data_IF_181080823675
#
_entry.id   IF_181080823675
#
_cell.length_a   1.000
_cell.length_b   1.000
_cell.length_c   1.000
_cell.angle_alpha   90.00
_cell.angle_beta   90.00
_cell.angle_gamma   90.00
#
_symmetry.space_group_name_H-M   'P 1'
#
loop_
_entity.id
_entity.type
_entity.pdbx_description
1 polymer ?
#
# COMPACT_ATOMS: atom_id res chain seq x y z
N UNK A 1 -9.14 40.04 -0.52
CA UNK A 1 -9.90 39.16 -0.37
C UNK A 1 -8.41 37.74 -0.47
N UNK A 2 -8.23 37.03 0.19
CA UNK A 2 -7.14 36.01 0.06
C UNK A 2 -7.90 34.74 -0.43
N UNK A 3 -7.57 33.87 -1.52
CA UNK A 3 -8.22 32.67 -2.04
C UNK A 3 -7.63 31.53 -2.16
N UNK A 4 -6.11 31.91 -1.31
CA UNK A 4 -4.69 31.01 -1.26
C UNK A 4 -4.92 29.89 -1.03
N UNK A 5 -5.39 30.33 0.12
CA UNK A 5 -5.80 28.77 1.40
C UNK A 5 -6.70 28.16 1.16
N UNK A 6 -7.61 28.03 0.35
CA UNK A 6 -9.02 27.61 -0.26
C UNK A 6 -8.06 26.50 -1.53
N UNK A 7 -7.75 27.11 -2.53
CA UNK A 7 -6.72 26.16 -3.54
C UNK A 7 -6.14 25.14 -3.20
N UNK A 8 -5.39 25.68 -1.82
CA UNK A 8 -4.21 24.49 -1.72
C UNK A 8 -5.00 23.31 -1.11
N UNK A 9 -5.92 23.63 -0.14
CA UNK A 9 -6.66 22.68 0.21
C UNK A 9 -7.38 21.70 -0.86
N UNK A 10 -8.02 22.16 -1.91
CA UNK A 10 -8.61 21.64 -2.62
C UNK A 10 -7.32 20.83 -3.54
N UNK A 11 -6.49 21.13 -3.78
CA UNK A 11 -5.25 20.46 -4.80
C UNK A 11 -5.20 19.36 -3.33
N UNK A 12 -4.90 19.90 -2.42
CA UNK A 12 -4.02 18.52 -1.43
C UNK A 12 -5.07 17.68 -1.45
N UNK A 13 -6.36 17.77 -0.90
CA UNK A 13 -7.88 16.67 -1.16
C UNK A 13 -7.80 15.83 -2.09
N UNK A 14 -7.11 16.40 -3.33
CA UNK A 14 -7.43 15.77 -4.93
C UNK A 14 -5.99 14.64 -4.84
N UNK A 15 -4.72 15.34 -4.45
CA UNK A 15 -3.97 14.61 -4.71
C UNK A 15 -4.14 13.07 -3.16
N UNK A 16 -4.68 13.90 -2.35
CA UNK A 16 -4.84 12.62 -1.61
C UNK A 16 -6.33 11.75 -2.17
N UNK A 17 -7.20 11.97 -2.52
CA UNK A 17 -8.01 11.30 -3.29
C UNK A 17 -7.07 10.39 -4.27
N UNK A 18 -6.37 10.94 -5.31
CA UNK A 18 -5.31 10.05 -6.43
C UNK A 18 -4.32 9.68 -5.88
N UNK A 19 -3.48 9.39 -4.81
CA UNK A 19 -3.31 8.34 -4.10
C UNK A 19 -3.81 7.60 -3.23
N UNK A 20 -4.82 7.57 -2.98
CA UNK A 20 -6.08 6.66 -2.46
C UNK A 20 -6.47 5.61 -3.40
N UNK A 21 -6.95 6.04 -4.97
CA UNK A 21 -6.95 5.24 -5.82
C UNK A 21 -5.83 4.30 -6.25
N UNK A 22 -4.65 5.22 -6.13
CA UNK A 22 -3.63 4.26 -6.53
C UNK A 22 -3.13 3.41 -5.06
N UNK A 23 -3.46 3.15 -4.41
CA UNK A 23 -3.35 2.18 -3.23
C UNK A 23 -4.37 0.89 -3.64
N UNK A 24 -5.32 1.05 -4.04
CA UNK A 24 -6.78 0.13 -4.08
C UNK A 24 -6.29 -0.05 -5.55
N UNK A 25 -5.48 0.10 -6.35
CA UNK A 25 -5.38 -0.01 -7.89
C UNK A 25 -3.91 -1.48 -7.66
N UNK A 26 -3.36 -1.12 -6.76
CA UNK A 26 -1.66 -1.77 -6.21
C UNK A 26 -1.94 -2.72 -5.42
N UNK A 27 -3.27 -2.72 -4.50
CA UNK A 27 -3.33 -4.03 -3.95
C UNK A 27 -4.35 -4.80 -4.96
N UNK A 28 -5.07 -4.37 -5.63
CA UNK A 28 -5.53 -5.51 -6.39
C UNK A 28 -4.78 -6.06 -7.29
N UNK A 29 -4.07 -5.09 -7.80
CA UNK A 29 -2.71 -5.95 -8.78
C UNK A 29 -1.89 -6.85 -7.91
N UNK A 30 -1.61 -6.85 -6.71
CA UNK A 30 -1.00 -7.77 -5.67
C UNK A 30 -1.61 -9.04 -5.47
N UNK A 31 -3.28 -8.66 -5.36
CA UNK A 31 -4.31 -10.29 -5.31
C UNK A 31 -4.70 -10.59 -6.53
N UNK A 32 -4.44 -9.81 -7.88
CA UNK A 32 -4.23 -10.67 -9.10
C UNK A 32 -2.73 -11.52 -9.34
N UNK A 33 -1.60 -10.94 -9.28
CA UNK A 33 -0.69 -11.62 -9.30
C UNK A 33 -0.25 -12.72 -8.24
N UNK A 34 -0.77 -12.98 -7.31
CA UNK A 34 -1.26 -13.87 -6.47
C UNK A 34 -1.83 -14.90 -6.94
N UNK A 35 -3.36 -14.81 -7.44
CA UNK A 35 -3.53 -15.38 -7.83
C UNK A 35 -3.59 -16.29 -9.53
N UNK A 36 -2.43 -15.48 -9.73
CA UNK A 36 -2.22 -15.53 -11.26
C UNK A 36 -1.02 -16.51 -11.25
N UNK A 37 -0.26 -16.75 -10.20
CA UNK A 37 1.04 -17.25 -9.36
C UNK A 37 0.23 -18.91 -9.29
N UNK A 38 -0.83 -18.74 -8.40
CA UNK A 38 -1.33 -19.95 -7.96
C UNK A 38 -2.44 -20.71 -9.21
N UNK A 39 -2.72 -20.01 -10.35
CA UNK A 39 -3.30 -20.71 -11.34
C UNK A 39 -2.45 -21.01 -12.12
N UNK A 40 -1.06 -20.89 -11.95
CA UNK A 40 -0.49 -21.46 -13.31
C UNK A 40 0.41 -22.50 -12.55
N UNK A 41 0.85 -22.58 -11.53
CA UNK A 41 1.11 -23.72 -10.69
C UNK A 41 -0.13 -24.88 -10.38
N UNK A 42 -0.99 -24.78 -10.56
CA UNK A 42 -2.70 -25.41 -10.60
C UNK A 42 -2.35 -26.41 -12.51
N UNK A 43 -2.16 -25.53 -13.28
CA UNK A 43 -1.87 -26.08 -14.57
C UNK A 43 -0.75 -26.49 -15.20
N UNK A 44 0.68 -25.97 -14.69
CA UNK A 44 2.07 -26.96 -14.68
C UNK A 44 1.26 -28.14 -14.22
N UNK A 45 0.95 -28.42 -12.92
CA UNK A 45 0.33 -29.62 -12.21
C UNK A 45 -0.46 -30.46 -12.89
N UNK A 46 -1.62 -29.78 -13.41
CA UNK A 46 -2.57 -30.77 -14.28
C UNK A 46 -1.83 -31.40 -15.72
N UNK A 47 -0.75 -30.39 -16.24
CA UNK A 47 0.16 -30.84 -17.64
C UNK A 47 0.92 -32.27 -17.46
N UNK A 48 1.44 -32.16 -16.09
CA UNK A 48 2.57 -32.96 -15.68
C UNK A 48 1.26 -34.68 -15.63
N UNK A 49 0.74 -34.21 -15.12
CA UNK A 49 -0.49 -35.59 -14.71
C UNK A 49 -1.06 -36.16 -15.98
N UNK A 50 -1.32 -35.33 -17.06
CA UNK A 50 -2.17 -36.00 -18.21
C UNK A 50 -0.79 -36.34 -19.01
N UNK A 51 0.50 -35.65 -18.95
CA UNK A 51 1.30 -36.37 -19.95
C UNK A 51 1.92 -37.51 -19.06
N UNK A 52 1.96 -37.52 -17.75
CA UNK A 52 2.59 -38.74 -17.60
C UNK A 52 1.32 -39.86 -17.56
N UNK A 53 0.37 -39.66 -17.53
CA UNK A 53 -0.94 -40.61 -17.76
C UNK A 53 -0.93 -41.41 -19.33
N UNK A 54 -0.86 -40.22 -19.72
CA UNK A 54 -0.72 -40.45 -21.27
C UNK A 54 0.29 -41.45 -21.82
N UNK A 55 1.76 -41.42 -21.41
CA UNK A 55 2.85 -42.18 -21.23
C UNK A 55 2.57 -43.20 -20.93
N UNK A 56 2.31 -43.56 -19.50
CA UNK A 56 1.54 -45.35 -19.18
C UNK A 56 0.42 -45.69 -19.88
N UNK A 57 -0.14 -44.78 -20.24
CA UNK A 57 -1.19 -45.09 -21.35
C UNK A 57 -0.81 -46.09 -22.55
N UNK A 58 0.21 -45.33 -23.03
CA UNK A 58 1.05 -45.73 -24.06
C UNK A 58 1.75 -46.98 -24.52
N UNK A 59 1.81 -47.70 -23.36
CA UNK A 59 2.73 -48.89 -23.03
C UNK A 59 2.55 -49.66 -22.58
N UNK A 60 1.83 -50.59 -23.59
CA UNK A 60 0.69 -51.86 -23.42
C UNK A 60 1.53 -52.89 -22.49
N UNK A 61 2.76 -53.04 -22.12
CA UNK A 61 3.10 -54.01 -21.46
C UNK A 61 4.04 -53.69 -20.14
N UNK A 62 3.50 -53.75 -18.76
CA UNK A 62 4.03 -54.02 -17.62
C UNK A 62 5.85 -54.01 -17.84
N UNK A 63 6.28 -54.70 -18.50
CA UNK A 63 7.63 -55.10 -18.18
C UNK A 63 8.62 -54.31 -18.72
N UNK A 64 7.53 -53.34 -19.80
CA UNK A 64 8.58 -51.89 -20.22
C UNK A 64 8.41 -50.45 -19.31
N UNK A 65 8.14 -51.04 -18.44
CA UNK A 65 7.81 -49.73 -16.98
C UNK A 65 8.97 -48.71 -16.82
N UNK A 66 10.06 -48.89 -17.18
CA UNK A 66 11.34 -48.36 -17.24
C UNK A 66 11.41 -47.02 -18.38
N UNK A 67 10.42 -47.22 -18.93
CA UNK A 67 10.52 -46.21 -20.21
C UNK A 67 9.70 -45.50 -19.56
N UNK A 68 8.30 -45.08 -19.22
CA UNK A 68 7.32 -44.63 -18.60
C UNK A 68 7.69 -44.11 -17.52
N UNK A 69 8.68 -44.83 -16.33
CA UNK A 69 9.29 -44.43 -15.51
C UNK A 69 9.96 -42.81 -15.72
N UNK A 70 11.09 -43.59 -16.71
CA UNK A 70 12.08 -41.99 -17.24
C UNK A 70 11.17 -40.95 -17.37
N UNK A 71 9.83 -41.25 -18.41
CA UNK A 71 9.66 -39.78 -18.34
C UNK A 71 9.22 -39.37 -17.69
N UNK A 72 8.33 -40.13 -16.66
CA UNK A 72 8.05 -39.54 -15.29
C UNK A 72 8.40 -38.31 -14.86
N UNK A 73 10.11 -39.33 -14.37
CA UNK A 73 11.32 -38.48 -13.93
C UNK A 73 11.41 -37.05 -14.23
N UNK A 74 11.27 -37.66 -15.90
CA UNK A 74 12.35 -36.00 -16.47
C UNK A 74 10.96 -34.75 -16.69
N UNK A 75 9.67 -35.49 -16.65
CA UNK A 75 8.79 -34.58 -16.96
C UNK A 75 8.40 -34.04 -15.46
N UNK A 76 8.49 -34.42 -14.73
CA UNK A 76 8.72 -33.81 -12.98
C UNK A 76 9.63 -33.02 -12.85
N UNK A 77 10.83 -33.20 -13.24
CA UNK A 77 12.17 -32.33 -13.04
C UNK A 77 11.66 -31.42 -13.73
N UNK A 78 11.63 -31.29 -14.86
CA UNK A 78 11.10 -30.11 -16.18
C UNK A 78 9.79 -28.92 -15.22
N UNK A 79 9.08 -29.92 -14.80
CA UNK A 79 7.90 -29.00 -14.35
C UNK A 79 8.53 -28.56 -13.00
N UNK A 80 8.99 -28.96 -12.12
CA UNK A 80 9.49 -28.11 -11.18
C UNK A 80 10.52 -27.01 -11.38
N UNK A 81 11.25 -27.14 -12.32
CA UNK A 81 12.49 -26.20 -12.40
C UNK A 81 11.41 -25.09 -13.20
N UNK A 82 10.12 -25.33 -14.26
CA UNK A 82 9.51 -24.06 -14.54
C UNK A 82 8.67 -23.79 -13.05
N UNK A 83 7.99 -24.60 -12.22
CA UNK A 83 7.55 -23.76 -11.41
C UNK A 83 8.26 -22.90 -10.07
N UNK A 84 9.47 -23.21 -10.07
CA UNK A 84 10.43 -22.96 -9.25
C UNK A 84 11.12 -21.91 -10.04
N UNK A 85 11.22 -21.25 -11.49
CA UNK A 85 11.52 -19.91 -12.29
C UNK A 85 10.69 -19.09 -12.33
N UNK A 86 9.23 -19.92 -12.48
CA UNK A 86 8.24 -18.79 -12.31
C UNK A 86 7.79 -18.33 -11.19
N UNK A 87 8.11 -19.20 -9.63
CA UNK A 87 8.04 -18.57 -8.52
C UNK A 87 8.82 -17.59 -7.96
N UNK A 88 10.13 -17.45 -8.63
CA UNK A 88 10.89 -16.43 -8.65
C UNK A 88 10.41 -14.77 -9.19
N UNK A 89 10.46 -15.09 -10.60
CA UNK A 89 9.44 -14.28 -11.07
C UNK A 89 8.25 -13.26 -10.21
N UNK A 90 7.63 -14.69 -9.76
CA UNK A 90 6.61 -13.85 -9.43
C UNK A 90 6.62 -12.92 -8.34
N UNK A 91 7.64 -14.20 -7.24
CA UNK A 91 8.66 -13.15 -5.97
C UNK A 91 8.89 -11.79 -6.17
N UNK A 92 9.72 -11.69 -7.44
CA UNK A 92 10.22 -10.37 -8.12
C UNK A 92 8.90 -9.50 -8.40
N UNK A 93 7.80 -9.79 -9.20
CA UNK A 93 6.91 -8.88 -9.56
C UNK A 93 6.18 -8.29 -8.20
N UNK A 94 5.64 -9.44 -7.15
CA UNK A 94 4.81 -9.04 -6.11
C UNK A 94 5.86 -7.91 -5.13
N UNK A 95 7.35 -8.08 -5.11
CA UNK A 95 8.19 -7.47 -4.16
C UNK A 95 7.74 -6.18 -5.25
N UNK A 96 8.34 -5.99 -6.33
CA UNK A 96 8.25 -4.82 -7.17
C UNK A 96 6.69 -3.88 -6.34
N UNK A 97 5.53 -4.68 -6.26
CA UNK A 97 4.17 -4.04 -6.02
C UNK A 97 4.36 -3.85 -4.52
N UNK A 98 4.86 -4.32 -3.59
CA UNK A 98 5.06 -4.39 -2.30
C UNK A 98 5.69 -3.11 -1.70
N UNK A 99 6.77 -2.68 -2.53
CA UNK A 99 7.44 -1.47 -2.36
C UNK A 99 7.02 -0.35 -3.55
N UNK A 100 6.11 -0.53 -4.36
CA UNK A 100 5.23 0.59 -4.96
C UNK A 100 3.99 1.08 -3.70
N UNK A 101 3.73 0.04 -3.13
CA UNK A 101 2.49 0.24 -2.25
C UNK A 101 3.02 1.20 -0.79
N UNK A 102 4.72 0.42 -0.17
CA UNK A 102 5.16 1.19 0.73
C UNK A 102 5.11 2.62 0.57
N UNK A 103 5.84 2.81 -0.61
CA UNK A 103 5.97 4.52 -1.10
C UNK A 103 4.98 5.08 -1.51
N UNK A 104 3.39 4.73 -2.06
CA UNK A 104 2.37 5.49 -1.97
C UNK A 104 2.14 5.71 -0.67
N UNK A 105 1.37 4.75 0.11
CA UNK A 105 1.41 4.67 1.65
C UNK A 105 2.09 6.10 2.34
N UNK A 106 3.52 5.82 2.08
CA UNK A 106 4.09 6.82 2.63
C UNK A 106 3.87 8.21 2.43
N UNK A 107 3.90 8.70 1.31
CA UNK A 107 2.95 9.70 0.58
C UNK A 107 1.69 10.44 1.33
N UNK A 108 1.02 9.27 1.13
CA UNK A 108 -0.54 9.02 1.56
C UNK A 108 -0.86 9.42 3.03
N UNK A 109 0.02 9.00 4.16
CA UNK A 109 0.56 9.90 5.29
C UNK A 109 0.93 11.28 5.30
N UNK A 110 1.90 11.11 4.59
CA UNK A 110 2.21 12.44 4.54
C UNK A 110 1.21 13.87 4.27
N UNK A 111 0.75 13.47 3.06
CA UNK A 111 -0.35 14.62 2.52
C UNK A 111 -1.78 14.32 3.24
N UNK A 112 -1.87 13.33 3.98
CA UNK A 112 -3.07 13.49 5.32
C UNK A 112 -2.88 13.87 6.78
N UNK A 113 -1.27 13.78 6.77
CA UNK A 113 -0.55 14.69 8.14
C UNK A 113 -0.73 16.35 7.53
N UNK A 114 -0.02 16.83 6.23
CA UNK A 114 -0.50 18.41 5.60
C UNK A 114 -2.11 18.65 5.75
N UNK A 115 -2.63 17.80 5.66
CA UNK A 115 -4.03 18.33 5.57
C UNK A 115 -4.61 18.78 6.89
N UNK A 116 -4.25 17.72 7.84
CA UNK A 116 -4.78 18.00 9.38
C UNK A 116 -4.25 18.99 9.94
N UNK A 117 -3.10 19.60 9.47
CA UNK A 117 -2.04 20.72 10.06
C UNK A 117 -3.08 22.19 9.23
N UNK A 118 -3.01 22.14 8.01
CA UNK A 118 -4.18 23.08 7.58
C UNK A 118 -5.95 23.22 8.07
N UNK A 119 -5.87 21.99 8.29
CA UNK A 119 -7.45 22.14 9.43
C UNK A 119 -7.26 22.34 10.86
N UNK A 120 -6.39 22.41 11.06
CA UNK A 120 -5.57 22.76 12.75
C UNK A 120 -5.37 24.24 12.98
N UNK A 121 -4.40 24.70 11.75
CA UNK A 121 -4.48 26.40 11.40
C UNK A 121 -5.72 27.33 11.57
N UNK A 122 -6.80 26.30 11.04
CA UNK A 122 -8.09 27.70 10.80
C UNK A 122 -8.94 27.03 11.99
N UNK A 123 -8.48 26.63 12.61
CA UNK A 123 -9.22 26.18 14.52
C UNK A 123 -8.57 26.68 15.69
N UNK A 124 -7.58 27.05 15.67
CA UNK A 124 -6.92 28.47 16.57
C UNK A 124 -7.71 29.25 16.93
N UNK A 125 -7.85 29.28 18.43
CA UNK A 125 -8.77 30.39 18.86
C UNK A 125 -7.77 32.20 18.26
N UNK A 126 -8.25 32.83 17.85
CA UNK A 126 -7.67 34.65 17.56
C UNK A 126 -7.63 35.37 19.42
N UNK A 127 -6.65 34.46 20.03
CA UNK A 127 -6.74 34.80 21.44
C UNK A 127 -5.95 36.04 21.54
N UNK A 128 -6.35 37.11 21.41
CA UNK A 128 -5.14 38.53 22.15
C UNK A 128 -5.80 39.53 21.04
N UNK A 129 -6.47 40.45 21.94
CA UNK A 129 -6.88 41.68 21.16
C UNK A 129 -7.88 42.32 22.08
N UNK A 130 -7.55 42.83 24.03
CA UNK A 130 -8.00 43.51 24.44
C UNK A 130 -6.79 44.38 25.57
N UNK A 131 -6.74 45.47 25.54
CA UNK A 131 -5.26 46.22 26.02
C UNK A 131 -5.64 46.24 27.75
N UNK A 132 -4.86 45.66 28.16
CA UNK A 132 -4.45 46.24 29.57
C UNK A 132 -3.39 47.21 29.96
N UNK A 133 -4.49 48.20 30.08
CA UNK A 133 -3.80 49.81 30.12
C UNK A 133 -3.84 50.59 31.84
N UNK A 134 -3.01 49.69 32.15
CA UNK A 134 -2.15 49.76 33.58
C UNK A 134 -1.81 50.87 33.97
N UNK A 135 -1.92 52.35 34.23
CA UNK A 135 -1.50 52.96 34.44
C UNK A 135 -1.21 54.05 35.98
N UNK A 136 -0.36 53.72 36.50
CA UNK A 136 -0.54 53.87 38.27
C UNK A 136 0.63 55.11 38.26
N UNK A 137 0.15 56.01 38.86
CA UNK A 137 0.79 57.20 39.67
C UNK A 137 -0.57 58.24 40.15
N UNK A 138 -0.59 58.23 41.55
CA UNK A 138 0.40 58.23 42.42
C UNK A 138 -0.07 59.69 43.70
N UNK A 139 -0.64 59.48 44.64
CA UNK A 139 0.39 60.45 45.64
C UNK A 139 -1.37 60.21 46.82
N UNK A 140 -0.60 60.43 48.05
CA UNK A 140 -1.88 59.80 49.60
C UNK A 140 -2.46 61.33 50.02
N UNK A 141 -3.90 61.36 49.84
CA UNK A 141 -4.90 62.19 50.80
C UNK A 141 -4.69 62.53 52.18
N UNK A 142 -3.88 63.00 53.03
CA UNK A 142 -4.59 63.19 54.34
C UNK A 142 -5.94 63.72 54.74
N UNK A 143 -6.46 63.07 55.75
CA UNK A 143 -7.25 63.19 56.36
C UNK A 143 -7.06 63.90 57.98
N UNK A 144 -7.63 64.91 57.88
CA UNK A 144 -7.62 65.98 59.54
C UNK A 144 -9.18 65.95 60.07
N UNK A 145 -9.57 65.43 61.29
CA UNK A 145 -10.40 65.24 62.06
C UNK A 145 -11.16 66.83 61.85
N UNK A 146 -12.41 66.57 61.76
CA UNK A 146 -13.29 67.64 62.21
C UNK A 146 -14.51 67.16 63.29
N UNK A 147 -15.40 67.49 63.73
CA UNK A 147 -15.98 67.80 65.05
C UNK A 147 -15.73 66.44 66.32
#
# INVERSE_FOLDING_TARGET
>A
MSTAPTHRRAELEDEVRQLERTVRTLENGLAEARASKERTVAEVGALQRRIIRKTYDAVPNPADAAIPKRIENAVTSVCNAVISSLGERWAAIQNLINDALKRVRGRLEEKKRALRLLEGERHAPTTGARDGHLGFIGGPAGHGPSG
#
